data_IF_079115313606
#
_entry.id   IF_079115313606
#
_cell.length_a   1.000
_cell.length_b   1.000
_cell.length_c   1.000
_cell.angle_alpha   90.00
_cell.angle_beta   90.00
_cell.angle_gamma   90.00
#
_symmetry.space_group_name_H-M   'P 1'
#
loop_
_entity.id
_entity.type
_entity.pdbx_description
1 polymer ?
#
# COMPACT_ATOMS: atom_id res chain seq x y z
N UNK A 1 20.80 -3.16 11.53
CA UNK A 1 20.16 -3.36 10.23
C UNK A 1 18.36 -3.26 10.67
N UNK A 2 17.49 -2.53 9.33
CA UNK A 2 16.23 -2.88 9.71
C UNK A 2 16.48 -3.94 9.40
N UNK A 3 15.09 -4.57 10.51
CA UNK A 3 14.20 -5.79 10.39
C UNK A 3 13.30 -5.69 9.05
N UNK A 4 12.94 -6.81 8.20
CA UNK A 4 12.50 -6.80 7.28
C UNK A 4 11.24 -7.94 7.21
N UNK A 5 10.04 -7.83 7.54
CA UNK A 5 8.95 -8.50 7.54
C UNK A 5 8.46 -8.89 6.34
N UNK A 6 7.74 -10.09 6.39
CA UNK A 6 6.75 -10.12 5.15
C UNK A 6 5.46 -10.17 5.38
N UNK A 7 4.78 -9.22 4.62
CA UNK A 7 3.14 -9.25 4.74
C UNK A 7 2.45 -10.12 3.74
N UNK A 8 1.35 -9.35 3.54
CA UNK A 8 0.73 -9.49 2.29
C UNK A 8 -0.89 -8.59 2.34
N UNK A 9 -1.25 -8.25 1.29
CA UNK A 9 -2.29 -7.29 0.85
C UNK A 9 -3.44 -8.54 0.40
N UNK A 10 -4.48 -8.43 1.20
CA UNK A 10 -5.74 -9.13 1.07
C UNK A 10 -6.45 -9.42 0.14
N UNK A 11 -5.61 -8.95 -1.12
CA UNK A 11 -6.18 -8.96 -2.48
C UNK A 11 -6.07 -10.21 -3.01
N UNK A 12 -4.79 -10.82 -2.20
CA UNK A 12 -5.35 -12.36 -2.65
C UNK A 12 -6.22 -13.19 -2.71
N UNK A 13 -7.01 -12.98 -1.58
CA UNK A 13 -8.07 -13.72 -1.69
C UNK A 13 -9.45 -13.10 -2.03
N UNK A 14 -9.56 -12.08 -2.84
CA UNK A 14 -10.33 -11.23 -3.51
C UNK A 14 -11.10 -12.07 -4.41
N UNK A 15 -11.15 -12.77 -4.85
CA UNK A 15 -12.48 -13.79 -5.55
C UNK A 15 -13.09 -15.41 -4.67
N UNK A 16 -12.45 -15.29 -3.45
CA UNK A 16 -13.11 -15.79 -2.94
C UNK A 16 -14.69 -15.07 -1.45
N UNK A 17 -15.82 -15.86 -1.90
CA UNK A 17 -16.51 -15.29 -1.37
C UNK A 17 -16.43 -15.36 0.26
N UNK A 18 -15.91 -14.86 1.23
CA UNK A 18 -15.32 -15.03 2.47
C UNK A 18 -14.97 -13.90 3.08
N UNK A 19 -15.67 -13.73 4.64
CA UNK A 19 -14.99 -13.08 5.54
C UNK A 19 -13.79 -12.55 6.22
N UNK A 20 -13.14 -11.29 5.88
CA UNK A 20 -12.08 -10.59 6.50
C UNK A 20 -11.25 -12.18 7.21
N UNK A 21 -11.59 -12.37 8.21
CA UNK A 21 -11.41 -13.45 9.15
C UNK A 21 -10.19 -14.50 8.41
N UNK A 22 -11.37 -15.44 7.61
CA UNK A 22 -10.92 -16.34 6.34
C UNK A 22 -9.32 -16.05 5.45
N UNK A 23 -9.73 -14.79 5.69
CA UNK A 23 -8.22 -13.84 4.74
C UNK A 23 -7.16 -14.10 5.91
N UNK A 24 -7.19 -13.52 6.47
CA UNK A 24 -6.10 -13.63 7.90
C UNK A 24 -5.68 -14.67 8.58
N UNK A 25 -6.83 -15.68 8.33
CA UNK A 25 -5.82 -17.27 8.87
C UNK A 25 -5.70 -17.63 7.64
N UNK A 26 -6.37 -17.67 6.49
CA UNK A 26 -5.39 -18.12 5.23
C UNK A 26 -3.79 -17.61 4.88
N UNK A 27 -3.73 -16.32 5.29
CA UNK A 27 -2.31 -15.32 5.14
C UNK A 27 -1.44 -16.17 6.41
N UNK A 28 -1.82 -16.32 7.18
CA UNK A 28 -1.17 -17.28 8.59
C UNK A 28 -0.59 -18.50 8.30
N UNK A 29 -1.90 -19.67 7.82
CA UNK A 29 -1.60 -20.71 7.24
C UNK A 29 -0.23 -21.11 6.34
N UNK A 30 -0.25 -19.86 5.99
CA UNK A 30 0.60 -20.02 4.57
C UNK A 30 2.27 -19.10 5.07
N UNK A 31 2.13 -18.76 6.22
CA UNK A 31 3.32 -18.73 6.82
C UNK A 31 3.82 -17.14 6.65
N UNK A 32 2.86 -16.21 6.55
CA UNK A 32 2.95 -14.57 6.54
C UNK A 32 2.95 -14.22 7.97
N UNK A 33 3.27 -13.12 8.57
CA UNK A 33 3.35 -12.15 9.66
C UNK A 33 2.57 -11.19 9.91
N UNK A 34 1.92 -10.37 8.60
CA UNK A 34 1.64 -9.22 8.46
C UNK A 34 0.38 -9.37 7.46
N UNK A 35 -0.85 -8.80 7.65
CA UNK A 35 -1.70 -8.87 6.64
C UNK A 35 -1.97 -7.43 6.46
N UNK A 36 -2.62 -6.82 5.25
CA UNK A 36 -2.92 -5.22 4.84
C UNK A 36 -4.06 -5.51 4.11
N UNK A 37 -5.42 -5.06 5.00
CA UNK A 37 -6.50 -5.17 4.20
C UNK A 37 -6.71 -3.71 3.80
N UNK A 38 -7.86 -3.76 2.46
CA UNK A 38 -8.83 -2.91 1.68
C UNK A 38 -9.41 -1.89 2.88
N UNK A 39 -9.52 -1.01 3.20
CA UNK A 39 -10.69 -0.07 3.95
C UNK A 39 -11.80 0.85 2.97
N UNK A 40 -12.82 0.67 3.04
CA UNK A 40 -13.79 1.16 2.98
C UNK A 40 -14.89 2.32 3.80
N UNK A 41 -15.96 3.28 2.90
CA UNK A 41 -16.90 3.42 4.01
C UNK A 41 -18.04 2.99 3.31
N UNK A 42 -18.76 2.25 4.22
CA UNK A 42 -20.24 1.53 4.25
C UNK A 42 -19.79 0.48 3.13
N UNK A 43 -20.59 0.56 2.54
CA UNK A 43 -20.64 -0.40 1.26
C UNK A 43 -20.37 -0.17 0.42
N UNK A 44 -19.60 1.07 0.00
CA UNK A 44 -19.46 1.02 -1.48
C UNK A 44 -18.38 1.17 -1.88
N UNK A 45 -18.98 0.18 -3.15
CA UNK A 45 -17.59 -1.04 -3.85
C UNK A 45 -17.05 0.40 -4.74
N UNK A 46 -15.69 0.25 -4.22
CA UNK A 46 -14.68 1.17 -5.06
C UNK A 46 -14.37 0.38 -5.98
N UNK A 47 -14.25 -0.71 -6.05
CA UNK A 47 -14.27 -1.74 -7.78
C UNK A 47 -15.70 -2.37 -8.03
N UNK A 48 -15.36 -2.69 -9.55
CA UNK A 48 -16.09 -4.14 -10.05
C UNK A 48 -15.86 -5.33 -9.18
N UNK A 49 -14.50 -5.67 -9.13
CA UNK A 49 -14.04 -6.90 -8.42
C UNK A 49 -14.42 -7.31 -7.36
N UNK A 50 -15.89 -6.96 -6.52
CA UNK A 50 -15.87 -7.13 -5.14
C UNK A 50 -15.17 -7.62 -3.93
N UNK A 51 -15.10 -6.37 -3.12
CA UNK A 51 -14.18 -6.52 -2.21
C UNK A 51 -14.62 -6.84 -0.99
N UNK A 52 -14.88 -8.51 -0.77
CA UNK A 52 -15.68 -9.46 0.45
C UNK A 52 -14.39 -9.29 1.21
N UNK A 53 -12.91 -9.32 1.19
CA UNK A 53 -12.17 -9.03 1.90
C UNK A 53 -11.38 -7.50 1.92
N UNK A 54 -12.02 -6.67 2.24
CA UNK A 54 -12.53 -5.38 2.18
C UNK A 54 -13.23 -5.11 3.88
N UNK A 55 -12.83 -4.22 4.77
CA UNK A 55 -13.25 -3.95 6.01
C UNK A 55 -13.45 -2.68 5.77
N UNK A 56 -15.23 -2.75 6.41
CA UNK A 56 -15.65 -1.51 6.47
C UNK A 56 -15.14 -0.63 7.43
N UNK A 57 -14.95 1.10 7.42
CA UNK A 57 -14.56 1.66 8.64
C UNK A 57 -15.54 2.65 9.31
N UNK A 58 -16.77 1.88 9.20
CA UNK A 58 -17.93 1.54 9.91
C UNK A 58 -18.34 0.33 11.06
N UNK A 59 -17.75 -0.77 10.84
CA UNK A 59 -17.17 -2.01 11.03
C UNK A 59 -16.45 -1.49 12.61
N UNK A 60 -16.59 -2.62 13.89
CA UNK A 60 -16.12 -2.43 14.86
C UNK A 60 -14.00 -3.10 14.95
N UNK A 61 -13.53 -2.13 15.18
CA UNK A 61 -11.89 -2.05 15.12
C UNK A 61 -11.32 -3.27 16.14
N UNK A 62 -11.79 -3.35 16.87
CA UNK A 62 -11.91 -4.35 18.20
C UNK A 62 -11.68 -5.43 17.58
N UNK A 63 -12.88 -6.07 16.25
CA UNK A 63 -13.31 -7.54 15.66
C UNK A 63 -11.97 -7.55 15.09
N UNK A 64 -11.31 -6.47 14.00
CA UNK A 64 -10.40 -6.72 13.13
C UNK A 64 -9.20 -7.06 14.15
N UNK A 65 -8.76 -6.01 15.18
CA UNK A 65 -7.68 -6.11 16.28
C UNK A 65 -7.70 -7.74 16.27
N UNK A 66 -8.32 -8.35 17.00
CA UNK A 66 -8.95 -9.74 17.18
C UNK A 66 -8.90 -10.88 16.79
N UNK A 67 -9.13 -10.46 15.24
CA UNK A 67 -9.49 -11.52 14.10
C UNK A 67 -7.80 -11.42 13.77
N UNK A 68 -6.98 -10.19 13.86
CA UNK A 68 -5.34 -10.90 13.62
C UNK A 68 -5.03 -11.33 15.24
N UNK A 69 -5.06 -11.19 16.16
CA UNK A 69 -4.52 -11.58 17.01
C UNK A 69 -4.69 -13.06 17.42
N UNK A 70 -6.11 -13.93 16.88
CA UNK A 70 -6.22 -14.95 16.89
C UNK A 70 -5.60 -15.66 16.18
N UNK A 71 -5.01 -15.09 15.30
CA UNK A 71 -4.48 -15.73 14.21
C UNK A 71 -2.88 -15.62 14.56
N UNK A 72 -2.41 -14.87 15.30
CA UNK A 72 -1.03 -14.51 15.81
C UNK A 72 -0.30 -13.72 14.67
N UNK A 73 -0.95 -12.84 13.39
CA UNK A 73 -1.16 -11.94 12.28
C UNK A 73 -1.23 -10.28 13.65
N UNK A 74 -0.44 -9.74 12.62
CA UNK A 74 -0.25 -7.83 13.18
C UNK A 74 -0.79 -7.60 11.41
N UNK A 75 -1.41 -6.22 11.44
CA UNK A 75 -1.69 -5.26 10.45
C UNK A 75 -0.71 -4.55 10.04
N UNK A 76 -0.19 -4.64 8.87
CA UNK A 76 0.84 -3.89 8.44
C UNK A 76 0.68 -2.69 7.76
N UNK A 77 -0.55 -2.46 7.61
CA UNK A 77 -1.29 -1.22 7.13
C UNK A 77 -2.56 -0.86 6.64
N UNK A 78 -3.06 -0.33 6.51
CA UNK A 78 -4.63 0.09 5.60
C UNK A 78 -4.14 0.73 4.10
N UNK A 79 -4.57 -0.42 3.40
CA UNK A 79 -5.38 0.00 1.76
C UNK A 79 -6.38 1.04 1.88
N UNK A 80 -6.26 2.68 2.07
CA UNK A 80 -7.50 3.25 1.99
C UNK A 80 -7.79 3.85 0.54
N UNK A 81 -6.46 4.27 -0.38
CA UNK A 81 -7.07 5.08 -2.03
C UNK A 81 -8.03 5.72 -2.13
N UNK A 82 -7.69 7.13 -0.87
CA UNK A 82 -8.17 8.04 -0.83
C UNK A 82 -7.93 9.50 -1.97
N UNK A 83 -8.56 10.12 -2.75
CA UNK A 83 -8.35 10.56 -3.61
C UNK A 83 -7.82 12.37 -3.36
N UNK A 84 -6.73 12.48 -2.56
CA UNK A 84 -5.95 13.42 -2.21
C UNK A 84 -6.75 14.93 -2.91
N UNK A 85 -6.84 14.49 -4.08
CA UNK A 85 -7.24 15.54 -5.42
C UNK A 85 -8.69 16.22 -5.29
N UNK A 86 -9.44 15.57 -4.27
CA UNK A 86 -11.20 15.73 -3.93
C UNK A 86 -11.30 16.12 -2.62
N UNK A 87 -10.84 16.99 -2.11
CA UNK A 87 -11.26 17.39 -0.60
C UNK A 87 -12.25 17.31 0.06
N UNK A 88 -13.30 17.52 -0.75
CA UNK A 88 -14.56 17.41 -0.82
C UNK A 88 -15.12 16.01 -0.12
N UNK A 89 -14.14 14.74 -0.84
CA UNK A 89 -14.83 13.63 0.06
C UNK A 89 -13.34 12.99 0.49
N UNK A 90 -12.06 13.19 -0.02
CA UNK A 90 -10.94 12.87 0.55
C UNK A 90 -10.77 13.29 2.14
N UNK A 91 -11.17 14.36 2.26
CA UNK A 91 -10.10 14.58 3.83
C UNK A 91 -11.09 13.90 5.30
N UNK A 92 -12.49 13.71 4.97
CA UNK A 92 -12.68 12.98 5.84
C UNK A 92 -12.75 11.50 5.92
N UNK A 93 -12.27 10.96 4.62
CA UNK A 93 -12.51 9.65 4.36
C UNK A 93 -11.28 9.25 5.13
N UNK A 94 -9.59 9.77 4.51
CA UNK A 94 -8.45 9.36 5.14
C UNK A 94 -8.37 9.95 6.28
N UNK A 95 -8.72 11.13 7.34
CA UNK A 95 -9.10 10.82 8.55
C UNK A 95 -10.08 9.74 9.35
N UNK A 96 -11.37 9.75 8.52
CA UNK A 96 -11.64 7.96 9.19
C UNK A 96 -10.70 6.76 9.05
N UNK A 97 -10.17 6.83 7.86
CA UNK A 97 -9.35 5.53 7.86
C UNK A 97 -8.09 5.55 8.87
N UNK A 98 -7.09 7.02 9.46
CA UNK A 98 -6.34 7.07 10.69
C UNK A 98 -6.78 6.98 12.11
N UNK A 99 -8.33 6.72 11.93
CA UNK A 99 -8.95 6.70 13.06
C UNK A 99 -9.10 5.38 13.75
N UNK A 100 -9.32 4.91 12.37
CA UNK A 100 -10.03 3.12 12.37
C UNK A 100 -8.48 2.39 12.71
N UNK A 101 -7.21 3.19 11.93
CA UNK A 101 -6.11 2.32 11.64
C UNK A 101 -5.41 2.66 13.46
N UNK A 102 -5.95 3.71 14.21
CA UNK A 102 -5.01 3.82 15.84
C UNK A 102 -6.00 2.40 16.27
N UNK A 103 -7.37 2.58 16.16
CA UNK A 103 -8.17 1.92 17.40
C UNK A 103 -7.78 0.04 16.83
N UNK A 104 -7.64 -0.33 15.36
CA UNK A 104 -7.55 -1.56 15.35
C UNK A 104 -5.82 -2.00 15.37
N UNK A 105 -4.79 -0.65 15.56
CA UNK A 105 -3.72 -1.12 15.38
C UNK A 105 -2.66 -1.59 13.99
N UNK A 106 -3.10 -0.70 13.44
CA UNK A 106 -2.33 -0.65 11.80
C UNK A 106 -1.34 0.52 12.24
N UNK A 107 -0.08 0.66 11.85
CA UNK A 107 0.31 1.73 12.03
C UNK A 107 0.37 2.31 10.48
N UNK A 108 0.27 1.93 9.56
CA UNK A 108 0.16 2.91 8.41
C UNK A 108 -0.98 3.18 7.87
N UNK A 109 -2.01 4.27 7.55
CA UNK A 109 -2.66 3.83 6.27
C UNK A 109 -1.93 4.60 4.32
N UNK A 110 -2.71 3.86 4.03
CA UNK A 110 -1.86 3.80 2.81
C UNK A 110 -2.33 4.50 2.09
N UNK A 111 -2.52 5.58 0.48
CA UNK A 111 -3.24 6.17 -0.08
C UNK A 111 -2.06 7.21 -1.71
N UNK A 112 -3.21 7.43 -2.58
CA UNK A 112 -2.40 8.17 -3.53
C UNK A 112 -3.36 9.39 -3.40
N UNK A 113 -3.02 10.42 -4.72
CA UNK A 113 -3.69 11.52 -5.34
C UNK A 113 -5.01 11.19 -5.90
N UNK A 114 -5.20 9.85 -6.11
CA UNK A 114 -6.52 9.84 -6.80
C UNK A 114 -6.99 10.15 -8.05
N UNK A 115 -8.23 10.35 -9.04
CA UNK A 115 -8.07 10.68 -10.25
C UNK A 115 -8.33 12.59 -9.96
N UNK A 116 -7.63 12.70 -10.80
CA UNK A 116 -7.51 14.33 -10.80
C UNK A 116 -9.16 14.94 -10.92
N UNK A 117 -9.60 16.04 -10.57
CA UNK A 117 -10.45 16.75 -10.91
C UNK A 117 -10.46 17.34 -12.75
N UNK A 118 -11.82 17.23 -13.15
CA UNK A 118 -11.49 17.47 -14.57
C UNK A 118 -11.71 19.04 -14.99
N UNK A 119 -12.04 19.55 -13.61
CA UNK A 119 -11.83 21.38 -14.19
C UNK A 119 -10.68 21.88 -13.52
N UNK A 120 -9.89 21.57 -12.76
CA UNK A 120 -8.57 21.93 -12.27
C UNK A 120 -7.27 21.60 -12.69
N UNK A 121 -6.65 22.83 -12.96
CA UNK A 121 -5.09 22.52 -13.22
C UNK A 121 -4.48 21.57 -12.14
N UNK A 122 -3.39 21.73 -12.48
CA UNK A 122 -2.15 21.04 -11.95
C UNK A 122 -1.98 21.47 -10.75
N UNK A 123 -1.65 22.99 -10.87
CA UNK A 123 -1.03 23.50 -9.90
C UNK A 123 -2.47 23.77 -8.94
N UNK A 124 -3.58 23.79 -9.13
CA UNK A 124 -4.78 23.99 -8.22
C UNK A 124 -5.18 22.49 -8.03
N UNK A 125 -4.64 20.94 -8.37
CA UNK A 125 -4.52 20.14 -7.91
C UNK A 125 -3.27 19.81 -6.48
N UNK A 126 -2.62 20.52 -7.02
CA UNK A 126 -1.33 20.53 -5.83
C UNK A 126 -1.73 21.22 -4.32
N UNK A 127 -2.47 22.36 -4.69
CA UNK A 127 -3.73 22.72 -3.52
C UNK A 127 -4.24 21.91 -2.71
N UNK A 128 -5.33 21.51 -4.11
CA UNK A 128 -6.26 20.74 -2.95
C UNK A 128 -5.60 19.05 -2.60
N UNK A 129 -4.71 18.64 -2.63
CA UNK A 129 -3.51 17.64 -1.98
C UNK A 129 -3.32 18.32 -0.89
N UNK A 130 -2.24 19.57 -1.26
CA UNK A 130 -1.99 19.93 0.29
C UNK A 130 -2.82 19.99 1.56
N UNK A 131 -4.09 20.38 0.68
CA UNK A 131 -5.46 21.08 1.84
C UNK A 131 -5.32 19.38 3.02
N UNK A 132 -5.57 18.55 1.96
CA UNK A 132 -6.28 16.69 2.52
C UNK A 132 -5.34 16.10 3.34
N UNK A 133 -3.65 16.30 2.92
CA UNK A 133 -2.55 15.85 3.74
C UNK A 133 -2.27 17.15 5.02
N UNK A 134 -2.53 17.95 4.65
CA UNK A 134 -2.41 18.75 6.26
C UNK A 134 -3.88 18.37 7.19
N UNK A 135 -4.88 18.83 6.56
CA UNK A 135 -6.11 17.97 7.34
C UNK A 135 -5.68 16.53 8.30
N UNK A 136 -5.22 15.69 7.31
CA UNK A 136 -5.06 14.12 7.47
C UNK A 136 -3.50 14.01 8.30
N UNK A 137 -3.00 15.10 8.35
CA UNK A 137 -1.67 15.01 9.41
C UNK A 137 -1.98 15.45 10.77
N UNK A 138 -2.94 16.29 11.29
CA UNK A 138 -3.54 16.82 12.76
C UNK A 138 -4.02 15.58 13.01
N UNK A 139 -4.69 14.79 12.81
CA UNK A 139 -5.46 13.43 13.41
C UNK A 139 -4.60 12.30 13.32
N UNK A 140 -3.13 12.15 11.96
CA UNK A 140 -2.71 10.99 12.36
C UNK A 140 -1.14 11.05 13.20
N UNK A 141 -0.43 12.54 13.07
CA UNK A 141 0.54 13.06 14.28
C UNK A 141 0.13 12.32 15.31
N UNK A 142 -1.04 12.79 16.63
CA UNK A 142 -1.34 12.63 17.59
C UNK A 142 -1.08 11.00 17.66
N UNK A 143 -1.91 10.19 17.13
CA UNK A 143 -1.90 8.97 17.03
C UNK A 143 -0.66 8.46 16.42
N UNK A 144 0.43 8.80 16.06
CA UNK A 144 1.16 7.76 15.50
C UNK A 144 1.01 7.01 14.69
N UNK A 145 0.31 7.31 13.83
CA UNK A 145 0.01 6.97 12.25
C UNK A 145 0.48 7.41 11.20
N UNK A 146 1.12 6.80 10.57
CA UNK A 146 1.76 7.02 9.21
C UNK A 146 0.88 7.26 8.29
N UNK A 147 1.05 8.03 6.99
CA UNK A 147 0.29 8.03 5.71
C UNK A 147 1.46 7.50 5.20
N UNK A 148 1.40 6.86 3.95
CA UNK A 148 2.12 5.92 3.28
C UNK A 148 1.54 6.81 1.50
N UNK A 149 2.49 6.98 1.13
CA UNK A 149 1.84 7.86 -0.22
C UNK A 149 2.11 7.19 -1.15
N UNK A 150 1.57 6.28 -2.82
CA UNK A 150 2.03 5.98 -3.43
C UNK A 150 2.14 6.34 -4.63
N UNK A 151 3.32 5.17 -5.24
CA UNK A 151 3.62 5.96 -7.19
C UNK A 151 2.05 5.04 -7.40
N UNK A 152 1.02 5.60 -7.61
CA UNK A 152 -0.10 4.76 -8.60
C UNK A 152 -0.80 5.84 -9.61
N UNK A 153 -0.69 6.98 -9.52
CA UNK A 153 -1.38 8.05 -10.31
C UNK A 153 -0.84 8.96 -11.25
N UNK A 154 -1.46 10.31 -11.64
CA UNK A 154 -0.89 11.02 -12.52
C UNK A 154 -0.01 11.64 -12.62
N UNK A 155 0.49 12.05 -11.25
CA UNK A 155 1.75 12.72 -10.63
C UNK A 155 2.64 11.58 -10.14
N UNK A 156 2.08 10.89 -8.88
CA UNK A 156 3.18 10.26 -8.37
C UNK A 156 3.49 8.97 -9.33
N UNK A 157 3.18 8.22 -10.52
CA UNK A 157 3.75 7.98 -11.04
C UNK A 157 4.92 7.70 -11.14
N UNK A 158 5.53 9.60 -11.54
CA UNK A 158 6.60 10.04 -11.53
C UNK A 158 7.18 10.22 -10.34
N UNK A 159 9.03 9.66 -10.33
CA UNK A 159 9.96 10.43 -8.66
C UNK A 159 9.74 11.61 -8.51
N UNK A 160 9.50 12.73 -9.19
CA UNK A 160 9.45 14.02 -9.30
C UNK A 160 8.01 14.41 -8.71
N UNK A 161 6.55 13.76 -9.22
CA UNK A 161 5.21 13.65 -8.82
C UNK A 161 5.58 13.96 -7.55
N UNK A 162 5.90 12.08 -6.99
CA UNK A 162 5.54 11.83 -5.66
C UNK A 162 6.63 12.50 -4.44
N UNK A 163 7.77 12.88 -5.45
CA UNK A 163 8.74 13.60 -4.16
C UNK A 163 7.90 15.38 -3.43
N UNK A 164 7.06 15.82 -5.26
CA UNK A 164 6.37 16.61 -5.00
C UNK A 164 5.66 16.77 -3.41
N UNK A 165 4.33 16.00 -4.21
CA UNK A 165 3.24 15.63 -3.06
C UNK A 165 3.81 15.16 -2.30
N UNK A 166 4.93 14.30 -1.61
CA UNK A 166 5.13 14.07 -0.14
C UNK A 166 5.83 15.27 0.51
N UNK A 167 6.35 16.65 -0.24
CA UNK A 167 6.62 17.61 0.53
C UNK A 167 5.82 19.12 0.47
N UNK A 168 4.54 18.59 0.22
CA UNK A 168 3.44 19.54 0.11
C UNK A 168 3.00 20.20 2.01
N UNK A 169 3.37 18.89 2.82
CA UNK A 169 2.84 19.47 3.80
C UNK A 169 4.56 19.17 4.81
N UNK A 170 4.85 19.36 6.04
CA UNK A 170 6.32 19.56 6.45
C UNK A 170 5.13 18.61 7.80
N UNK A 171 5.48 17.28 7.83
CA UNK A 171 4.62 16.45 8.95
C UNK A 171 5.51 14.84 9.23
N UNK A 172 5.95 14.68 10.41
CA UNK A 172 6.94 13.18 10.56
C UNK A 172 5.80 12.40 10.30
N UNK A 173 4.42 12.40 9.84
CA UNK A 173 3.22 11.15 9.57
C UNK A 173 3.14 11.01 8.08
N UNK A 174 3.77 11.83 7.11
CA UNK A 174 3.99 11.93 5.79
C UNK A 174 4.98 10.92 5.12
N UNK A 175 4.84 9.37 4.73
CA UNK A 175 5.97 8.96 4.09
C UNK A 175 5.43 8.15 2.76
N UNK A 176 6.44 7.36 2.23
CA UNK A 176 6.07 6.65 0.64
C UNK A 176 5.72 5.08 1.26
N UNK A 177 4.69 4.96 0.83
CA UNK A 177 4.62 3.10 0.55
C UNK A 177 5.13 3.21 -1.42
N UNK A 178 6.07 2.95 -1.09
CA UNK A 178 6.43 2.07 -2.12
C UNK A 178 6.44 1.07 -3.16
N UNK A 179 5.78 1.01 -3.88
CA UNK A 179 5.16 -0.19 -5.20
C UNK A 179 6.17 -0.54 -5.92
N UNK A 180 6.87 -1.70 -6.00
CA UNK A 180 7.69 -2.06 -6.96
C UNK A 180 7.46 -2.19 -8.00
N UNK A 181 6.63 -2.69 -8.48
CA UNK A 181 5.61 -3.00 -9.74
C UNK A 181 4.76 -1.88 -10.02
N UNK A 182 4.65 -1.05 -9.87
CA UNK A 182 3.81 -0.06 -10.30
C UNK A 182 5.02 0.96 -10.54
N UNK A 183 5.76 1.00 -9.77
CA UNK A 183 7.32 1.69 -10.09
C UNK A 183 7.75 1.27 -11.64
N UNK A 184 7.72 0.36 -11.93
CA UNK A 184 8.24 -1.19 -12.83
C UNK A 184 7.65 -0.26 -14.49
N UNK A 185 6.04 -0.37 -13.98
CA UNK A 185 5.19 -0.45 -15.05
C UNK A 185 5.35 1.21 -15.35
N UNK A 186 5.12 2.28 -14.40
CA UNK A 186 5.60 3.33 -14.94
C UNK A 186 6.61 3.60 -15.97
N UNK A 187 7.08 2.71 -16.11
CA UNK A 187 8.40 2.67 -17.17
C UNK A 187 9.97 3.35 -15.84
N UNK A 188 10.10 3.51 -15.26
CA UNK A 188 11.14 3.63 -14.13
C UNK A 188 12.01 2.64 -13.90
N UNK A 189 13.04 2.78 -13.39
CA UNK A 189 14.19 1.25 -12.67
C UNK A 189 13.24 1.73 -11.13
N UNK A 190 12.97 0.67 -11.12
CA UNK A 190 12.36 0.43 -9.59
C UNK A 190 13.46 0.27 -8.48
N UNK A 191 14.48 0.00 -8.48
CA UNK A 191 15.85 -0.04 -7.51
C UNK A 191 16.48 1.79 -7.41
N UNK A 192 16.55 2.27 -8.64
CA UNK A 192 16.93 3.51 -8.56
C UNK A 192 15.67 4.36 -8.03
N UNK A 193 14.64 4.48 -7.91
CA UNK A 193 13.24 5.14 -7.20
C UNK A 193 13.36 4.72 -5.79
N UNK A 194 13.43 3.38 -5.56
CA UNK A 194 13.38 3.02 -4.29
C UNK A 194 14.97 3.35 -3.43
N UNK A 195 16.03 3.69 -4.19
CA UNK A 195 16.84 3.91 -3.05
C UNK A 195 16.88 5.89 -3.16
N UNK A 196 15.97 6.85 -4.19
CA UNK A 196 15.64 7.87 -3.98
C UNK A 196 14.73 8.05 -2.59
N UNK A 197 13.80 7.14 -2.53
CA UNK A 197 12.78 7.61 -1.12
C UNK A 197 13.14 6.37 0.04
N UNK A 198 13.85 6.02 -0.12
CA UNK A 198 13.71 4.75 0.99
C UNK A 198 14.27 5.13 2.37
N UNK A 199 14.98 6.37 2.69
CA UNK A 199 14.93 7.28 3.68
C UNK A 199 13.21 7.66 4.05
N UNK A 200 12.59 7.65 3.37
CA UNK A 200 10.86 8.11 3.89
C UNK A 200 10.14 7.66 3.68
N UNK A 201 10.65 5.61 3.34
CA UNK A 201 9.86 4.12 3.35
C UNK A 201 9.27 4.56 4.78
N UNK A 202 8.01 4.04 4.55
CA UNK A 202 6.81 3.80 5.69
C UNK A 202 6.21 2.16 5.12
N UNK A 203 6.06 2.41 4.08
CA UNK A 203 5.48 0.69 4.13
C UNK A 203 6.08 0.33 2.44
N UNK A 204 5.60 -1.01 2.23
CA UNK A 204 6.17 -1.28 0.50
C UNK A 204 5.29 -2.19 -0.13
N UNK A 205 4.43 -2.18 -0.97
CA UNK A 205 3.70 -2.88 -1.92
C UNK A 205 5.11 -3.87 -2.31
N UNK A 206 4.79 -5.22 -2.63
CA UNK A 206 5.63 -6.06 -2.80
C UNK A 206 4.99 -6.90 -4.15
N UNK A 207 5.30 -5.99 -5.54
CA UNK A 207 4.25 -6.28 -6.51
C UNK A 207 5.48 -6.75 -7.44
N UNK A 208 5.22 -8.23 -7.80
CA UNK A 208 6.00 -8.41 -9.14
C UNK A 208 5.09 -8.63 -10.85
N UNK A 209 5.95 -7.94 -11.72
CA UNK A 209 5.38 -8.21 -12.76
C UNK A 209 5.80 -8.81 -14.15
N UNK A 210 4.97 -9.90 -14.54
CA UNK A 210 5.23 -11.05 -15.65
C UNK A 210 5.98 -10.42 -16.44
N UNK A 211 6.61 -11.30 -16.72
CA UNK A 211 7.23 -11.40 -18.49
C UNK A 211 6.46 -10.61 -19.46
N UNK A 212 5.31 -11.36 -19.60
CA UNK A 212 4.46 -10.71 -20.53
C UNK A 212 3.58 -9.74 -20.57
N UNK A 213 3.31 -9.34 -19.03
CA UNK A 213 3.03 -7.81 -18.84
C UNK A 213 4.30 -6.73 -18.95
N UNK A 214 5.13 -7.40 -18.79
CA UNK A 214 6.84 -6.38 -18.74
C UNK A 214 6.69 -6.17 -20.45
N UNK A 215 6.09 -6.72 -20.64
CA UNK A 215 6.20 -6.61 -22.71
C UNK A 215 5.31 -5.91 -22.95
N UNK A 216 3.89 -5.69 -22.58
CA UNK A 216 2.88 -5.18 -23.00
C UNK A 216 2.30 -4.12 -22.63
N UNK A 217 2.99 -3.83 -21.47
CA UNK A 217 2.28 -2.47 -20.49
C UNK A 217 3.41 -1.75 -19.62
N UNK A 218 4.77 -2.13 -19.63
CA UNK A 218 5.99 -1.04 -19.08
C UNK A 218 5.67 0.51 -19.95
N UNK A 219 5.62 1.11 -19.28
CA UNK A 219 5.49 2.25 -19.93
C UNK A 219 3.85 3.27 -19.94
N UNK A 220 3.37 2.49 -20.58
CA UNK A 220 1.46 2.47 -20.81
C UNK A 220 0.69 2.61 -20.10
N UNK A 221 0.76 1.81 -19.30
CA UNK A 221 -0.23 2.00 -18.09
C UNK A 221 -0.23 2.39 -16.76
N UNK A 222 -1.46 2.82 -16.63
CA UNK A 222 -1.16 4.10 -15.16
C UNK A 222 -2.09 3.52 -14.32
N UNK A 223 -2.08 2.82 -12.86
CA UNK A 223 -2.75 2.19 -12.81
C UNK A 223 -2.63 0.37 -12.08
N UNK A 224 -3.59 -0.29 -11.77
CA UNK A 224 -3.19 -1.42 -10.56
C UNK A 224 -3.47 -2.79 -11.24
N UNK A 225 -2.27 -3.32 -12.71
CA UNK A 225 -2.15 -4.39 -13.08
C UNK A 225 -2.01 -5.33 -11.64
N UNK A 226 -2.76 -6.21 -11.85
CA UNK A 226 -2.57 -7.12 -11.16
C UNK A 226 -1.41 -8.40 -10.85
N UNK A 227 -0.41 -8.24 -9.99
CA UNK A 227 0.87 -8.64 -10.04
C UNK A 227 0.46 -10.15 -10.29
N UNK A 228 2.21 -10.68 -10.60
CA UNK A 228 2.30 -12.34 -10.44
C UNK A 228 2.74 -12.73 -8.95
N UNK A 229 3.09 -13.57 -8.87
CA UNK A 229 4.16 -13.63 -7.70
C UNK A 229 5.21 -13.54 -7.53
N UNK A 230 5.93 -13.16 -6.28
CA UNK A 230 7.28 -12.78 -6.05
C UNK A 230 8.36 -13.85 -6.59
N UNK A 231 8.96 -13.61 -7.57
CA UNK A 231 9.55 -14.44 -8.02
C UNK A 231 9.51 -15.25 -9.48
N UNK A 232 8.39 -14.58 -9.65
CA UNK A 232 7.63 -15.46 -11.09
C UNK A 232 8.03 -14.06 -12.09
N UNK A 233 7.77 -12.78 -11.55
CA UNK A 233 8.14 -12.03 -12.79
C UNK A 233 9.95 -11.27 -12.96
N UNK A 234 9.53 -9.88 -13.32
CA UNK A 234 10.96 -9.31 -13.50
C UNK A 234 11.72 -8.72 -12.30
N UNK A 235 10.70 -8.45 -11.25
CA UNK A 235 11.63 -7.57 -9.84
C UNK A 235 12.73 -8.62 -9.42
N UNK A 236 13.65 -8.03 -9.25
CA UNK A 236 15.07 -8.83 -8.59
C UNK A 236 14.62 -8.07 -6.80
N UNK A 237 14.31 -8.95 -6.16
CA UNK A 237 13.83 -8.56 -4.70
C UNK A 237 15.15 -8.89 -3.98
N UNK A 238 16.42 -9.50 -4.43
CA UNK A 238 17.81 -9.85 -3.92
C UNK A 238 18.03 -8.01 -3.77
N UNK A 239 18.06 -7.56 -5.16
CA UNK A 239 18.25 -6.25 -5.10
C UNK A 239 17.22 -5.20 -3.89
N UNK A 240 16.38 -5.35 -3.90
CA UNK A 240 15.15 -4.39 -2.96
C UNK A 240 15.27 -5.00 -1.77
N UNK A 241 15.40 -6.03 -1.26
CA UNK A 241 16.30 -6.19 0.11
C UNK A 241 17.37 -5.84 0.64
N UNK A 242 18.60 -6.01 -0.63
CA UNK A 242 19.61 -5.33 -0.17
C UNK A 242 19.38 -3.48 -0.13
N UNK A 243 19.07 -3.21 -0.61
CA UNK A 243 18.73 -1.10 -0.49
C UNK A 243 18.23 -1.09 0.54
N UNK A 244 16.72 -2.05 0.99
CA UNK A 244 16.32 -1.64 2.27
C UNK A 244 17.01 -2.24 3.53
N UNK A 245 17.90 -3.41 3.43
CA UNK A 245 18.45 -3.55 4.56
C UNK A 245 19.57 -2.46 4.90
N UNK A 246 20.20 -1.97 3.77
CA UNK A 246 21.08 -1.14 3.69
C UNK A 246 20.92 0.27 4.33
N UNK A 247 19.89 1.03 3.34
CA UNK A 247 19.73 2.54 3.46
C UNK A 247 17.97 2.45 4.42
N UNK A 248 17.26 1.97 4.58
CA UNK A 248 16.05 2.40 5.32
C UNK A 248 16.39 2.26 6.96
N UNK A 249 15.93 3.85 7.42
CA UNK A 249 16.48 3.64 8.79
C UNK A 249 15.60 3.23 9.86
N UNK A 250 14.28 2.20 9.14
CA UNK A 250 13.54 1.49 9.97
C UNK A 250 12.62 0.39 9.49
N UNK A 251 12.20 -0.56 10.38
CA UNK A 251 11.40 -1.92 10.23
C UNK A 251 10.49 -1.39 9.17
N UNK A 252 10.62 -2.47 7.90
CA UNK A 252 10.18 -2.47 6.80
C UNK A 252 8.78 -3.92 6.90
N UNK A 253 7.93 -3.16 6.27
CA UNK A 253 7.04 -4.75 5.97
C UNK A 253 7.00 -5.17 4.57
N UNK A 254 7.34 -5.52 3.80
CA UNK A 254 7.30 -6.33 1.97
C UNK A 254 5.82 -6.66 2.27
N UNK A 255 4.72 -5.97 1.75
CA UNK A 255 3.14 -6.34 2.19
C UNK A 255 3.32 -7.26 0.04
N UNK A 256 3.26 -8.38 0.59
CA UNK A 256 2.67 -8.71 -1.26
C UNK A 256 1.48 -9.04 -2.08
N UNK A 257 1.31 -8.17 -3.01
CA UNK A 257 0.31 -7.60 -3.77
C UNK A 257 0.61 -8.39 -4.75
N UNK A 258 -0.92 -9.34 -4.77
CA UNK A 258 -0.66 -10.45 -5.94
C UNK A 258 -2.21 -11.60 -5.90
N UNK A 259 -2.81 -11.57 -6.92
CA UNK A 259 -4.08 -11.93 -7.50
C UNK A 259 -4.78 -13.33 -6.81
N UNK A 260 -4.18 -14.14 -6.54
CA UNK A 260 -4.44 -15.30 -5.94
C UNK A 260 -3.48 -16.25 -4.64
N UNK A 261 -4.26 -17.05 -4.12
CA UNK A 261 -3.41 -17.74 -2.98
C UNK A 261 -2.53 -18.82 -3.58
N UNK A 262 -2.31 -18.93 -4.82
CA UNK A 262 -1.06 -20.01 -5.21
C UNK A 262 0.02 -18.73 -5.42
N UNK A 263 -0.60 -17.84 -6.15
CA UNK A 263 0.94 -16.66 -6.06
C UNK A 263 1.20 -16.43 -4.57
N UNK A 264 0.46 -16.28 -3.83
CA UNK A 264 0.64 -16.24 -2.14
C UNK A 264 1.48 -17.16 -1.64
N UNK A 265 0.87 -18.23 -1.89
CA UNK A 265 2.25 -19.40 -1.58
C UNK A 265 3.84 -19.02 -2.18
N UNK A 266 3.27 -19.28 -3.35
CA UNK A 266 4.98 -18.72 -3.87
C UNK A 266 5.17 -17.67 -3.81
N UNK A 267 5.08 -16.45 -3.49
CA UNK A 267 5.64 -15.55 -3.02
C UNK A 267 6.24 -15.77 -2.07
N UNK A 268 5.86 -16.09 -0.64
CA UNK A 268 6.16 -16.56 0.17
C UNK A 268 7.64 -17.44 0.30
N UNK A 269 7.31 -18.42 -0.24
CA UNK A 269 8.26 -19.51 -0.49
C UNK A 269 9.76 -18.66 -0.84
N UNK A 270 9.82 -17.58 -1.96
CA UNK A 270 10.85 -16.58 -2.97
C UNK A 270 10.89 -16.25 -1.81
N UNK A 271 10.39 -15.41 -1.14
CA UNK A 271 11.00 -14.00 -0.72
C UNK A 271 11.91 -14.58 0.99
N UNK A 272 10.88 -15.78 1.66
CA UNK A 272 11.25 -16.06 3.16
C UNK A 272 13.02 -16.27 3.02
N UNK A 273 13.68 -17.19 2.25
CA UNK A 273 15.05 -17.57 2.01
C UNK A 273 15.88 -16.59 1.88
N UNK A 274 14.99 -15.45 1.16
CA UNK A 274 15.96 -13.85 1.03
C UNK A 274 16.62 -13.16 2.31
N UNK A 275 15.62 -13.23 3.23
CA UNK A 275 15.70 -12.58 4.44
C UNK A 275 16.79 -13.50 5.19
N UNK A 276 17.42 -14.57 5.35
CA UNK A 276 18.27 -15.12 6.39
C UNK A 276 19.39 -14.61 5.42
#
# INVERSE_FOLDING_TARGET
MSKIHIGINLEFVRHHDKPFEWGVEKAAELGYTHVEPMVHWGRELLSEAGYFHSVSMLDDPLRIKRACQRAGMKLSGLSSHTPLCKPEIGTEYLKQAIRFAAECGAPVVNTDEGPKPGWSTEAEDFVLMRYTLMEASKVAEPRGILIGLECHQQYSKHPDGLDRIQRLVKSPSIGINFDTGNAFLCGHDPYQWLRRVVKRLVHLHAKDISVQQSGSERGKVTGTPVGCACGDGVIDWKKVIQIIRKECPRDIVLSVECGTVEQAERSIKHLKPLLK
#
